data_IF_669002497939
#
_entry.id   IF_669002497939
#
_cell.length_a   1.000
_cell.length_b   1.000
_cell.length_c   1.000
_cell.angle_alpha   90.00
_cell.angle_beta   90.00
_cell.angle_gamma   90.00
#
_symmetry.space_group_name_H-M   'P 1'
#
loop_
_entity.id
_entity.type
_entity.pdbx_description
1 polymer ?
#
# COMPACT_ATOMS: atom_id res chain seq x y z
N UNK A 1 -11.51 35.53 2.16
CA UNK A 1 -11.81 34.59 0.96
C UNK A 1 -11.60 33.72 1.46
N UNK A 2 -12.37 32.59 2.08
CA UNK A 2 -12.25 31.08 2.59
C UNK A 2 -11.55 30.36 1.38
N UNK A 3 -10.48 29.93 2.30
CA UNK A 3 -9.92 28.71 1.41
C UNK A 3 -10.63 27.93 1.07
N UNK A 4 -10.67 26.41 -0.18
CA UNK A 4 -11.19 26.08 -0.43
C UNK A 4 -11.61 24.86 0.25
N UNK A 5 -12.83 23.93 0.75
CA UNK A 5 -13.15 23.74 1.43
C UNK A 5 -12.61 21.97 1.42
N UNK A 6 -11.85 21.58 2.27
CA UNK A 6 -11.36 20.16 2.25
C UNK A 6 -10.07 20.30 2.81
N UNK A 7 -9.50 18.79 2.74
CA UNK A 7 -7.98 18.67 3.38
C UNK A 7 -7.05 19.40 2.52
N UNK A 8 -5.93 19.47 2.56
CA UNK A 8 -4.92 20.25 1.67
C UNK A 8 -3.74 18.96 1.84
N UNK A 9 -2.74 19.02 0.90
CA UNK A 9 -1.61 18.51 1.05
C UNK A 9 -0.78 19.98 0.67
N UNK A 10 -0.37 20.72 1.37
CA UNK A 10 0.52 21.86 1.13
C UNK A 10 2.03 21.37 0.24
N UNK A 11 1.99 21.99 -0.79
CA UNK A 11 2.87 22.01 -1.64
C UNK A 11 4.05 22.75 -1.81
N UNK A 12 5.42 23.01 -1.46
CA UNK A 12 6.36 24.22 -1.35
C UNK A 12 7.69 23.53 -1.98
N UNK A 13 8.49 24.83 -2.44
CA UNK A 13 9.69 24.92 -3.16
C UNK A 13 10.33 25.76 -2.06
N UNK A 14 11.87 25.42 -1.56
CA UNK A 14 12.75 26.04 -1.30
C UNK A 14 14.06 26.20 -2.30
N UNK A 15 13.68 26.01 -3.69
CA UNK A 15 14.31 26.32 -4.80
C UNK A 15 13.98 26.78 -5.71
N UNK A 16 14.84 27.77 -5.96
CA UNK A 16 14.71 29.48 -6.76
C UNK A 16 14.64 28.67 -8.38
N UNK A 17 15.07 27.69 -8.54
CA UNK A 17 15.11 27.18 -10.18
C UNK A 17 13.87 26.34 -10.48
N UNK A 18 12.98 26.01 -9.05
CA UNK A 18 12.01 24.72 -9.12
C UNK A 18 11.02 25.39 -9.04
N UNK A 19 9.79 25.50 -9.40
CA UNK A 19 8.46 26.11 -9.25
C UNK A 19 7.46 24.72 -8.57
N UNK A 20 6.83 25.10 -7.10
CA UNK A 20 6.37 24.09 -6.74
C UNK A 20 5.34 23.52 -7.64
N UNK A 21 4.32 24.48 -8.48
CA UNK A 21 3.85 24.32 -9.60
C UNK A 21 4.38 23.52 -10.48
N UNK A 22 5.53 22.89 -10.53
CA UNK A 22 6.07 22.03 -11.27
C UNK A 22 5.95 20.40 -10.82
N UNK A 23 5.83 20.32 -9.94
CA UNK A 23 5.73 19.21 -8.46
C UNK A 23 4.19 18.80 -8.66
N UNK A 24 3.41 19.84 -8.89
CA UNK A 24 1.72 19.97 -8.83
C UNK A 24 1.39 18.86 -10.19
N UNK A 25 1.57 19.64 -11.12
CA UNK A 25 1.58 19.25 -12.27
C UNK A 25 2.30 17.88 -12.25
N UNK A 26 3.17 17.35 -12.11
CA UNK A 26 3.61 16.08 -12.58
C UNK A 26 2.82 14.76 -11.17
N UNK A 27 2.38 15.67 -10.16
CA UNK A 27 1.53 14.72 -9.09
C UNK A 27 0.08 14.60 -10.12
N UNK A 28 -0.56 15.56 -10.71
CA UNK A 28 -2.01 15.59 -11.25
C UNK A 28 -1.72 14.58 -12.27
N UNK A 29 -0.74 14.81 -13.27
CA UNK A 29 -0.22 14.39 -14.86
C UNK A 29 -1.17 15.25 -15.41
N UNK A 30 -1.04 16.49 -14.86
CA UNK A 30 -1.88 17.64 -15.86
C UNK A 30 -0.91 18.81 -15.90
N UNK A 31 -0.84 19.21 -17.41
CA UNK A 31 0.10 20.30 -18.13
C UNK A 31 -0.82 21.93 -17.29
N UNK A 32 -1.87 21.51 -17.94
CA UNK A 32 -2.76 23.17 -17.51
C UNK A 32 -3.45 23.14 -16.09
N UNK A 33 -2.93 23.89 -15.56
CA UNK A 33 -3.17 23.84 -14.12
C UNK A 33 -4.58 24.96 -13.51
N UNK A 34 -5.24 24.99 -14.67
CA UNK A 34 -6.36 26.29 -14.73
C UNK A 34 -7.19 25.88 -14.17
N UNK A 35 -7.55 24.74 -14.80
CA UNK A 35 -8.87 24.22 -14.41
C UNK A 35 -9.30 23.92 -13.05
N UNK A 36 -10.11 24.44 -12.45
CA UNK A 36 -10.37 24.33 -11.27
C UNK A 36 -10.04 24.92 -10.48
N UNK A 37 -8.42 25.41 -10.56
CA UNK A 37 -8.01 26.56 -9.62
C UNK A 37 -8.18 27.78 -8.97
N UNK A 38 -8.27 27.62 -7.44
CA UNK A 38 -8.48 28.45 -7.24
C UNK A 38 -7.31 29.38 -6.20
N UNK A 39 -6.82 30.87 -6.59
CA UNK A 39 -5.66 31.57 -6.33
C UNK A 39 -6.32 32.47 -4.96
N UNK A 40 -5.83 32.39 -3.62
CA UNK A 40 -5.87 33.34 -2.92
C UNK A 40 -4.82 34.04 -2.36
N UNK A 41 -4.84 35.36 -3.01
CA UNK A 41 -3.59 36.13 -2.74
C UNK A 41 -2.39 35.55 -3.56
N UNK A 42 -1.35 35.00 -3.22
CA UNK A 42 -0.07 34.29 -3.38
C UNK A 42 -0.68 32.86 -3.61
N UNK A 43 -1.31 32.37 -2.66
CA UNK A 43 -1.83 30.81 -2.86
C UNK A 43 -2.64 30.29 -3.84
N UNK A 44 -1.83 29.35 -4.15
CA UNK A 44 -2.74 28.83 -5.35
C UNK A 44 -3.39 27.02 -4.85
N UNK A 45 -4.45 26.45 -4.80
CA UNK A 45 -5.07 25.89 -4.67
C UNK A 45 -5.66 25.13 -5.99
N UNK A 46 -5.09 23.56 -6.48
CA UNK A 46 -5.18 22.67 -7.36
C UNK A 46 -6.23 21.75 -7.01
N UNK A 47 -7.65 21.52 -7.29
CA UNK A 47 -8.51 20.56 -7.06
C UNK A 47 -7.60 18.79 -7.54
N UNK A 48 -7.52 18.46 -6.68
CA UNK A 48 -6.90 16.88 -7.26
C UNK A 48 -7.97 15.76 -6.28
N UNK A 49 -8.45 14.74 -7.22
CA UNK A 49 -9.39 13.49 -7.12
C UNK A 49 -8.68 12.44 -6.73
N UNK A 50 -8.20 11.92 -5.05
CA UNK A 50 -7.95 10.68 -5.22
C UNK A 50 -9.33 9.12 -5.86
N UNK A 51 -9.16 8.54 -6.57
CA UNK A 51 -10.03 7.59 -6.73
C UNK A 51 -8.88 6.18 -6.71
N UNK A 52 -9.08 5.19 -5.66
CA UNK A 52 -8.21 4.34 -5.65
C UNK A 52 -9.41 2.96 -5.26
N UNK A 53 -8.47 1.77 -5.49
CA UNK A 53 -9.28 0.61 -5.45
C UNK A 53 -10.01 0.91 -4.08
N UNK A 54 -9.66 1.23 -3.07
CA UNK A 54 -10.36 1.17 -1.88
C UNK A 54 -11.66 2.55 -1.21
N UNK A 55 -10.90 3.49 -2.16
CA UNK A 55 -11.45 4.52 -1.55
C UNK A 55 -11.64 5.67 -2.40
N UNK A 56 -12.38 6.93 -2.33
CA UNK A 56 -12.10 8.20 -3.21
C UNK A 56 -12.52 9.30 -2.13
N UNK A 57 -11.40 10.60 -2.47
CA UNK A 57 -11.77 11.75 -1.20
C UNK A 57 -10.84 12.83 -2.46
N UNK A 58 -11.42 14.07 -2.10
CA UNK A 58 -11.68 15.16 -3.11
C UNK A 58 -10.40 16.10 -2.13
N UNK A 59 -9.94 16.61 -2.72
CA UNK A 59 -8.14 16.96 -1.75
C UNK A 59 -7.84 18.40 -2.47
N UNK A 60 -7.45 19.47 -2.07
CA UNK A 60 -6.63 20.49 -2.65
C UNK A 60 -5.08 20.37 -2.61
N UNK A 61 -4.68 20.12 -3.43
CA UNK A 61 -2.88 20.53 -4.00
C UNK A 61 -2.53 22.19 -3.39
N UNK A 62 -1.86 22.40 -2.40
CA UNK A 62 -2.11 23.92 -1.77
C UNK A 62 -0.42 24.14 -1.58
N UNK A 63 -0.22 24.87 -3.18
CA UNK A 63 0.77 25.91 -3.26
C UNK A 63 1.12 26.82 -2.21
N UNK A 64 2.01 26.82 -1.40
CA UNK A 64 2.25 28.11 -0.76
C UNK A 64 3.69 28.61 -0.23
N UNK A 65 4.21 29.43 -1.03
CA UNK A 65 5.32 30.04 -1.58
C UNK A 65 6.25 30.04 0.06
N UNK A 66 5.90 30.71 0.78
CA UNK A 66 6.66 30.62 2.10
C UNK A 66 5.88 30.49 3.37
N UNK A 67 6.17 30.53 4.66
CA UNK A 67 5.53 30.57 5.77
C UNK A 67 4.82 31.57 6.22
N UNK A 68 4.81 32.48 5.89
CA UNK A 68 4.11 34.10 6.15
C UNK A 68 2.97 33.89 5.64
N UNK A 69 2.76 32.77 4.18
CA UNK A 69 1.45 33.04 3.58
C UNK A 69 0.13 31.98 3.94
N UNK A 70 0.66 31.04 5.32
CA UNK A 70 0.14 29.62 5.87
C UNK A 70 -0.91 30.78 6.64
N UNK A 71 -2.26 31.01 6.49
CA UNK A 71 -3.35 31.17 7.47
C UNK A 71 -4.54 30.17 8.37
N UNK A 72 -5.08 30.41 9.48
CA UNK A 72 -5.48 29.89 10.15
C UNK A 72 -6.29 28.42 9.09
N UNK A 73 -7.29 29.17 8.63
CA UNK A 73 -7.94 28.21 7.32
C UNK A 73 -6.88 26.94 6.76
N UNK A 74 -6.03 27.24 6.49
CA UNK A 74 -4.88 26.75 5.71
C UNK A 74 -4.26 25.60 6.83
N UNK A 75 -3.71 26.36 8.50
CA UNK A 75 -3.08 25.08 9.04
C UNK A 75 -4.06 24.45 9.63
N UNK A 76 -5.20 24.66 9.64
CA UNK A 76 -6.65 24.10 10.24
C UNK A 76 -6.61 22.63 9.33
N UNK A 77 -6.38 22.48 7.89
CA UNK A 77 -6.67 21.74 6.72
C UNK A 77 -5.36 21.40 6.23
N UNK A 78 -4.41 21.10 6.80
CA UNK A 78 -3.19 20.27 6.01
C UNK A 78 -2.82 18.80 6.95
N UNK A 79 -3.04 18.00 5.81
CA UNK A 79 -2.90 16.77 6.25
C UNK A 79 -1.37 15.96 5.66
N UNK A 80 -1.13 16.50 5.01
CA UNK A 80 0.51 16.09 3.92
C UNK A 80 0.77 17.63 3.96
N UNK A 81 2.55 17.46 3.60
CA UNK A 81 3.30 18.32 3.37
C UNK A 81 4.63 17.85 2.14
N UNK A 82 4.86 18.31 1.21
CA UNK A 82 5.70 17.85 0.34
C UNK A 82 6.49 19.30 0.04
N UNK A 83 7.49 19.04 0.54
CA UNK A 83 8.96 20.54 0.00
C UNK A 83 10.16 19.77 -0.43
N UNK A 84 10.35 20.81 -1.64
CA UNK A 84 11.19 20.35 -2.79
C UNK A 84 12.02 21.55 -2.16
N UNK A 85 13.30 20.87 -2.31
CA UNK A 85 15.12 21.82 -1.57
C UNK A 85 15.73 21.68 -3.18
N UNK A 86 16.54 22.46 -2.92
CA UNK A 86 17.71 22.40 -4.38
C UNK A 86 18.86 21.25 -3.37
N UNK A 87 19.18 20.27 -3.75
CA UNK A 87 20.65 19.36 -3.25
C UNK A 87 21.71 19.91 -3.25
N UNK A 88 21.90 20.69 -3.99
CA UNK A 88 23.51 21.10 -4.70
C UNK A 88 23.53 22.42 -3.94
N UNK A 89 22.90 22.85 -2.94
CA UNK A 89 23.21 23.89 -2.26
C UNK A 89 23.23 23.63 -0.78
N UNK A 90 24.02 23.59 -0.44
CA UNK A 90 24.80 23.46 1.32
C UNK A 90 23.67 23.37 1.97
N UNK A 91 23.12 24.73 2.26
CA UNK A 91 22.43 25.00 3.04
C UNK A 91 20.88 25.03 2.34
N UNK A 92 20.36 24.17 1.82
CA UNK A 92 19.20 24.05 1.35
C UNK A 92 18.24 22.92 1.99
N UNK A 93 18.85 22.50 3.11
CA UNK A 93 17.99 22.27 3.90
C UNK A 93 17.39 23.22 5.22
N UNK A 94 18.40 24.77 5.18
CA UNK A 94 18.01 25.23 6.17
C UNK A 94 16.90 26.06 5.67
N UNK A 95 16.16 26.25 4.81
CA UNK A 95 14.72 26.78 4.43
C UNK A 95 14.21 26.25 4.59
N UNK A 96 13.79 24.74 4.43
CA UNK A 96 13.05 23.74 4.59
C UNK A 96 12.83 23.78 6.16
N UNK A 97 13.76 23.88 7.06
CA UNK A 97 13.97 23.75 8.29
C UNK A 97 13.14 24.73 9.11
N UNK A 98 12.90 26.15 8.32
CA UNK A 98 11.71 27.14 9.01
C UNK A 98 10.44 26.60 8.69
N UNK A 99 10.06 25.49 8.07
CA UNK A 99 8.84 24.94 7.88
C UNK A 99 8.28 23.82 9.33
N UNK A 100 9.60 23.90 9.93
CA UNK A 100 9.53 22.90 11.10
C UNK A 100 8.79 22.98 12.29
N UNK A 101 8.48 24.28 12.71
CA UNK A 101 7.46 25.11 13.61
C UNK A 101 6.24 24.53 13.46
N UNK A 102 5.67 24.80 12.12
CA UNK A 102 4.44 24.44 11.65
C UNK A 102 4.00 23.27 11.41
N UNK A 103 5.03 22.58 11.24
CA UNK A 103 4.81 20.66 10.56
C UNK A 103 4.73 20.14 12.28
N UNK A 104 5.25 20.59 13.01
CA UNK A 104 5.36 20.33 15.04
C UNK A 104 3.75 20.82 15.35
N UNK A 105 3.36 21.81 14.70
CA UNK A 105 1.55 22.29 14.96
C UNK A 105 0.80 21.03 14.31
N UNK A 106 0.95 21.13 13.00
CA UNK A 106 0.00 20.74 12.32
C UNK A 106 -0.20 18.75 12.24
N UNK A 107 0.74 18.18 12.65
CA UNK A 107 1.53 16.72 12.66
C UNK A 107 0.67 15.99 11.57
N UNK A 108 1.08 15.90 10.50
CA UNK A 108 0.38 15.89 9.18
C UNK A 108 0.95 14.26 9.04
N UNK A 109 0.71 13.41 8.57
CA UNK A 109 1.00 11.86 8.61
C UNK A 109 1.76 11.48 7.88
N UNK A 110 1.82 12.22 6.42
CA UNK A 110 3.05 12.11 5.54
C UNK A 110 3.71 13.49 5.46
N UNK A 111 4.83 13.48 5.60
CA UNK A 111 5.80 14.76 5.60
C UNK A 111 6.97 14.01 4.34
N UNK A 112 7.02 14.65 3.02
CA UNK A 112 7.88 13.99 1.78
C UNK A 112 9.14 15.10 1.66
N UNK A 113 10.05 15.09 1.67
CA UNK A 113 11.46 15.86 1.41
C UNK A 113 11.25 15.50 -0.47
N UNK A 114 11.46 16.51 -1.10
CA UNK A 114 11.91 16.04 -2.18
C UNK A 114 13.20 16.78 -2.99
N UNK A 115 13.65 16.06 -3.85
CA UNK A 115 15.01 16.81 -4.51
C UNK A 115 14.86 16.32 -6.28
N UNK A 116 15.27 17.01 -6.90
CA UNK A 116 15.85 16.38 -8.51
C UNK A 116 16.77 14.95 -7.76
N UNK A 117 17.71 15.43 -7.48
CA UNK A 117 18.91 14.06 -7.09
C UNK A 117 19.99 14.40 -5.71
N UNK A 118 19.98 14.02 -5.23
CA UNK A 118 21.32 13.78 -4.01
C UNK A 118 22.42 14.49 -4.54
N UNK A 119 23.17 15.65 -4.06
CA UNK A 119 24.52 15.63 -4.55
C UNK A 119 25.49 16.04 -3.75
N UNK A 120 26.66 15.09 -4.10
CA UNK A 120 27.85 15.12 -3.31
C UNK A 120 28.44 16.77 -2.93
N UNK A 121 28.12 17.76 -3.79
CA UNK A 121 28.63 18.67 -3.65
C UNK A 121 27.86 19.83 -2.70
N UNK A 122 26.60 19.48 -2.34
CA UNK A 122 25.52 20.44 -1.46
C UNK A 122 25.61 19.43 0.02
N UNK A 123 23.95 19.02 -0.07
CA UNK A 123 23.35 17.79 0.61
C UNK A 123 23.62 16.63 -0.22
N UNK A 124 24.45 15.39 0.66
CA UNK A 124 24.60 14.05 0.19
C UNK A 124 23.41 13.31 0.77
N UNK A 125 23.45 12.21 0.05
CA UNK A 125 22.43 11.08 0.42
C UNK A 125 22.09 10.60 1.74
N UNK A 126 23.56 11.00 2.77
CA UNK A 126 22.98 10.33 4.03
C UNK A 126 22.60 11.53 4.59
N UNK A 127 23.70 13.00 4.70
CA UNK A 127 22.83 14.74 5.36
C UNK A 127 21.50 14.53 5.22
N UNK A 128 20.89 14.57 3.95
CA UNK A 128 19.44 14.05 3.52
C UNK A 128 18.91 13.43 4.64
N UNK A 129 18.72 12.16 4.56
CA UNK A 129 18.36 10.95 5.39
C UNK A 129 18.05 11.02 6.66
N UNK A 130 19.66 11.89 7.11
CA UNK A 130 19.74 11.49 8.61
C UNK A 130 18.84 12.61 8.87
N UNK A 131 18.55 14.01 8.70
CA UNK A 131 17.58 15.36 8.35
C UNK A 131 16.17 14.51 8.35
N UNK A 132 16.11 13.56 7.29
CA UNK A 132 14.53 12.98 6.94
C UNK A 132 14.00 12.50 8.33
N UNK A 133 15.23 11.29 8.81
CA UNK A 133 14.67 10.34 10.08
C UNK A 133 14.49 11.13 11.28
N UNK A 134 15.46 12.05 11.84
CA UNK A 134 15.21 13.45 12.89
C UNK A 134 13.76 14.25 12.69
N UNK A 135 13.29 13.83 11.82
CA UNK A 135 12.41 15.18 11.61
C UNK A 135 10.69 14.84 11.01
N UNK A 136 10.97 13.46 10.72
CA UNK A 136 9.82 12.29 10.18
C UNK A 136 9.51 12.74 8.53
N UNK A 137 10.44 13.25 7.94
CA UNK A 137 10.14 12.85 6.48
C UNK A 137 10.69 11.78 5.62
N UNK A 138 9.89 11.43 4.73
CA UNK A 138 10.71 10.04 3.68
C UNK A 138 11.10 11.54 2.26
N UNK A 139 12.47 10.93 2.23
CA UNK A 139 13.42 11.23 1.30
C UNK A 139 12.93 10.74 0.15
N UNK A 140 12.85 11.47 -1.23
CA UNK A 140 12.48 11.14 -2.81
C UNK A 140 12.74 12.19 -3.42
N UNK A 141 13.86 11.47 -4.36
CA UNK A 141 14.42 12.01 -5.50
C UNK A 141 13.69 11.94 -6.94
N UNK A 142 13.61 13.11 -7.69
CA UNK A 142 12.69 12.47 -8.63
C UNK A 142 13.35 11.97 -9.68
N UNK A 143 14.48 12.17 -9.80
CA UNK A 143 15.69 11.68 -10.69
C UNK A 143 16.59 10.60 -10.14
N UNK A 144 16.70 9.55 -9.16
CA UNK A 144 17.75 9.20 -8.84
C UNK A 144 18.86 8.85 -9.38
N UNK A 145 19.96 8.39 -8.96
CA UNK A 145 21.14 7.49 -10.17
C UNK A 145 20.74 5.92 -9.97
N UNK A 146 21.02 5.27 -8.60
CA UNK A 146 20.54 4.52 -8.12
C UNK A 146 18.99 4.11 -8.33
N UNK A 147 19.03 3.15 -9.73
CA UNK A 147 17.49 2.66 -8.93
C UNK A 147 17.67 1.52 -8.67
N UNK A 148 16.27 1.23 -7.97
CA UNK A 148 15.77 -0.36 -7.28
C UNK A 148 16.01 -1.49 -8.30
N UNK A 149 16.67 -2.66 -8.07
CA UNK A 149 16.84 -3.92 -9.21
C UNK A 149 15.53 -3.97 -9.51
N UNK A 150 15.31 -3.91 -11.22
CA UNK A 150 14.23 -4.79 -11.56
C UNK A 150 14.04 -5.91 -11.22
N UNK A 151 15.14 -6.36 -10.87
CA UNK A 151 15.00 -8.07 -10.83
C UNK A 151 14.25 -8.47 -9.30
N UNK A 152 13.96 -7.80 -8.43
CA UNK A 152 13.45 -7.36 -7.09
C UNK A 152 11.74 -7.82 -7.58
N UNK A 153 10.90 -8.74 -6.59
CA UNK A 153 9.88 -8.73 -6.87
C UNK A 153 8.76 -7.73 -6.53
N UNK A 154 9.42 -6.92 -5.28
CA UNK A 154 8.74 -5.65 -4.94
C UNK A 154 9.79 -4.48 -5.21
N UNK A 155 9.83 -3.97 -6.33
CA UNK A 155 11.11 -3.36 -6.58
C UNK A 155 10.30 -1.64 -5.47
N UNK A 156 10.94 -0.87 -4.55
CA UNK A 156 10.51 0.52 -4.15
C UNK A 156 10.34 1.53 -5.14
N UNK A 157 8.88 2.17 -5.26
CA UNK A 157 8.98 3.26 -6.13
C UNK A 157 9.94 4.12 -5.50
N UNK A 158 9.84 5.04 -6.92
CA UNK A 158 10.91 6.35 -6.93
C UNK A 158 10.11 7.20 -7.00
N UNK A 159 10.59 8.67 -7.36
CA UNK A 159 9.91 10.01 -7.73
C UNK A 159 8.46 10.13 -7.86
N UNK A 160 8.20 10.72 -8.55
CA UNK A 160 6.42 11.06 -8.55
C UNK A 160 5.72 10.05 -8.22
N UNK A 161 6.22 8.61 -8.88
CA UNK A 161 5.16 7.74 -8.65
C UNK A 161 5.48 7.12 -7.07
N UNK A 162 6.38 7.49 -5.95
CA UNK A 162 6.59 7.60 -4.86
C UNK A 162 5.46 8.18 -3.95
N UNK A 163 5.54 9.96 -4.57
CA UNK A 163 4.97 10.83 -3.98
C UNK A 163 3.32 10.40 -4.01
N UNK A 164 2.70 9.98 -5.15
CA UNK A 164 1.46 9.80 -5.22
C UNK A 164 0.95 8.46 -4.93
N UNK A 165 1.89 7.56 -4.31
CA UNK A 165 1.53 6.40 -3.85
C UNK A 165 1.25 6.94 -2.35
N UNK A 166 2.36 7.52 -1.52
CA UNK A 166 2.61 8.39 -0.26
C UNK A 166 1.29 8.55 0.04
N UNK A 167 0.32 9.68 -0.91
CA UNK A 167 -0.72 10.62 -0.65
C UNK A 167 -1.85 9.55 -1.08
N UNK A 168 -1.91 8.60 -1.63
CA UNK A 168 -2.76 7.27 -1.86
C UNK A 168 -3.00 6.47 -0.85
N UNK A 169 -1.99 6.42 -0.01
CA UNK A 169 -1.91 5.72 1.06
C UNK A 169 -2.40 6.41 2.39
N UNK A 170 -2.20 7.83 2.49
CA UNK A 170 -3.05 8.79 3.46
C UNK A 170 -4.10 8.37 3.84
N UNK A 171 -4.62 8.44 5.13
CA UNK A 171 -6.04 8.28 5.51
C UNK A 171 -6.74 9.85 5.77
N UNK A 172 -7.46 10.05 4.30
CA UNK A 172 -7.91 11.99 4.07
C UNK A 172 -9.02 11.67 5.05
N UNK A 173 -9.20 12.90 5.75
CA UNK A 173 -10.26 13.55 6.50
C UNK A 173 -12.19 13.22 5.88
N UNK A 174 -12.05 13.60 4.66
CA UNK A 174 -13.00 13.02 3.56
C UNK A 174 -13.18 12.02 3.32
N UNK A 175 -12.54 10.79 3.33
CA UNK A 175 -12.57 9.52 2.51
C UNK A 175 -14.01 9.06 2.60
N UNK A 176 -14.17 8.52 1.33
CA UNK A 176 -15.46 8.08 0.75
C UNK A 176 -14.92 6.29 0.43
N UNK A 177 -15.53 5.00 1.90
CA UNK A 177 -14.89 3.76 1.23
C UNK A 177 -16.04 3.16 -0.43
N UNK A 178 -14.76 2.82 -1.05
CA UNK A 178 -16.20 1.59 -2.25
C UNK A 178 -16.48 0.87 -1.95
N UNK A 179 -17.95 0.76 -1.17
CA UNK A 179 -18.78 -0.51 -0.93
C UNK A 179 -18.66 -1.15 -2.01
N UNK A 180 -17.69 -2.17 -2.62
CA UNK A 180 -17.87 -3.69 -3.27
C UNK A 180 -16.75 -4.41 -3.48
N UNK A 181 -16.06 -5.11 -2.17
CA UNK A 181 -15.83 -6.90 -2.64
C UNK A 181 -16.25 -7.48 -1.64
N UNK A 182 -17.12 -8.22 -1.09
CA UNK A 182 -17.57 -8.38 0.24
C UNK A 182 -18.15 -10.11 -0.36
N UNK A 183 -17.20 -10.70 -0.92
CA UNK A 183 -17.41 -11.91 -1.64
C UNK A 183 -16.56 -12.75 -1.14
N UNK A 184 -15.20 -12.46 -0.48
CA UNK A 184 -14.01 -13.00 0.00
C UNK A 184 -13.16 -13.33 1.40
N UNK A 185 -13.86 -12.24 2.48
CA UNK A 185 -13.08 -12.11 3.93
C UNK A 185 -14.11 -12.08 4.81
N UNK A 186 -14.76 -13.21 4.72
CA UNK A 186 -16.18 -13.47 6.33
C UNK A 186 -14.88 -13.41 6.88
N UNK A 187 -14.35 -13.81 6.90
CA UNK A 187 -13.21 -14.44 8.12
C UNK A 187 -12.21 -12.71 9.00
N UNK A 188 -11.99 -12.04 8.16
CA UNK A 188 -10.86 -10.88 8.75
C UNK A 188 -11.48 -10.11 9.76
N UNK A 189 -13.17 -10.16 9.55
CA UNK A 189 -14.00 -9.41 10.14
C UNK A 189 -14.01 -9.48 11.84
N UNK A 190 -14.08 -10.90 11.84
CA UNK A 190 -13.97 -11.37 13.58
C UNK A 190 -12.80 -11.13 13.90
N UNK A 191 -11.36 -11.33 12.96
CA UNK A 191 -9.82 -11.01 13.83
C UNK A 191 -9.49 -9.61 14.01
N UNK A 192 -10.23 -8.15 12.83
CA UNK A 192 -9.88 -6.85 13.46
C UNK A 192 -10.58 -6.11 14.66
N UNK A 193 -11.03 -7.32 15.48
CA UNK A 193 -11.59 -6.58 16.94
C UNK A 193 -12.50 -4.96 17.16
N UNK A 194 -13.81 -6.02 16.00
CA UNK A 194 -15.14 -5.08 15.73
C UNK A 194 -16.13 -5.10 16.98
N UNK A 195 -15.63 -5.25 18.07
CA UNK A 195 -16.17 -4.67 19.31
C UNK A 195 -16.52 -3.15 19.33
N UNK A 196 -17.52 -2.39 18.54
CA UNK A 196 -17.89 -1.50 18.94
C UNK A 196 -19.78 -1.34 19.40
N UNK A 197 -19.64 -1.66 21.11
CA UNK A 197 -21.16 -1.34 21.65
C UNK A 197 -22.22 -1.64 21.12
N UNK A 198 -23.04 -2.59 21.90
CA UNK A 198 -24.41 -2.91 22.24
C UNK A 198 -24.94 -1.23 22.95
N UNK A 199 -25.69 -1.12 22.27
CA UNK A 199 -26.79 -0.26 22.52
C UNK A 199 -27.92 -0.38 21.99
N UNK A 200 -29.14 -1.11 22.68
CA UNK A 200 -30.54 -1.62 22.58
C UNK A 200 -31.12 -0.37 22.48
N UNK A 201 -31.98 -0.41 21.14
CA UNK A 201 -33.60 0.04 21.04
C UNK A 201 -34.51 -0.47 19.99
N UNK A 202 -35.69 -0.98 20.58
CA UNK A 202 -36.72 -1.95 19.74
C UNK A 202 -37.36 -1.21 18.47
N UNK A 203 -37.63 -1.97 17.40
CA UNK A 203 -39.23 -1.65 17.19
C UNK A 203 -39.01 -2.49 15.28
N UNK A 204 -39.98 -3.70 15.94
CA UNK A 204 -41.04 -4.66 15.56
C UNK A 204 -41.60 -4.54 14.06
N UNK A 205 -41.79 -5.53 13.74
CA UNK A 205 -42.82 -5.73 12.55
C UNK A 205 -42.49 -5.07 10.34
N UNK A 206 -42.55 -6.58 10.26
CA UNK A 206 -43.45 -7.52 9.50
C UNK A 206 -43.24 -8.56 8.78
N UNK A 207 -44.25 -9.58 9.02
CA UNK A 207 -44.30 -10.25 8.20
C UNK A 207 -43.30 -11.58 7.30
N UNK A 208 -44.09 -12.92 7.40
CA UNK A 208 -43.53 -14.25 7.13
C UNK A 208 -44.04 -14.97 5.89
N UNK A 209 -43.31 -15.59 5.41
CA UNK A 209 -43.45 -16.94 4.49
C UNK A 209 -43.79 -16.99 3.12
N UNK A 210 -43.55 -18.04 2.18
CA UNK A 210 -42.83 -19.41 2.25
C UNK A 210 -41.94 -19.68 1.07
N UNK A 211 -41.16 -20.70 1.02
CA UNK A 211 -40.79 -21.66 0.16
C UNK A 211 -41.86 -22.83 -0.46
N UNK A 212 -41.48 -22.88 -1.90
CA UNK A 212 -41.93 -24.46 -2.27
C UNK A 212 -40.74 -25.00 -2.36
N UNK A 213 -41.14 -26.26 -1.85
CA UNK A 213 -40.52 -27.70 -2.68
C UNK A 213 -40.77 -28.21 -3.62
N UNK A 214 -39.34 -29.14 -3.84
CA UNK A 214 -39.82 -30.83 -4.89
C UNK A 214 -40.05 -30.47 -5.92
N UNK A 215 -38.89 -30.97 -6.87
CA UNK A 215 -38.93 -32.45 -7.81
C UNK A 215 -37.86 -33.03 -7.69
N UNK A 216 -37.37 -34.22 -7.86
CA UNK A 216 -36.19 -35.30 -8.40
C UNK A 216 -36.71 -35.85 -9.25
N UNK A 217 -35.21 -36.31 -9.91
CA UNK A 217 -35.69 -38.00 -11.18
C UNK A 217 -35.14 -37.66 -11.98
N UNK A 218 -34.44 -38.31 -12.66
CA UNK A 218 -33.52 -39.57 -12.55
C UNK A 218 -32.89 -39.86 -13.85
N UNK A 219 -31.70 -40.88 -13.77
CA UNK A 219 -31.51 -41.72 -14.85
C UNK A 219 -30.31 -40.92 -15.99
N UNK A 220 -29.01 -41.76 -15.49
CA UNK A 220 -28.48 -43.32 -15.89
C UNK A 220 -28.05 -43.33 -17.46
N UNK A 221 -27.54 -43.51 -17.92
CA UNK A 221 -26.24 -44.54 -18.16
C UNK A 221 -24.68 -44.62 -18.94
N UNK A 222 -23.84 -45.27 -18.56
CA UNK A 222 -22.79 -46.07 -18.84
C UNK A 222 -22.14 -45.17 -20.44
N UNK A 223 -20.54 -45.67 -20.21
CA UNK A 223 -19.60 -46.33 -20.46
C UNK A 223 -18.11 -45.88 -20.24
N UNK A 224 -17.30 -47.31 -20.20
CA UNK A 224 -15.66 -47.19 -19.91
C UNK A 224 -14.77 -46.80 -21.57
N UNK A 225 -13.76 -46.46 -21.23
CA UNK A 225 -12.66 -47.05 -21.64
C UNK A 225 -11.77 -45.90 -22.30
N UNK A 226 -10.47 -45.84 -22.17
CA UNK A 226 -9.51 -45.55 -23.32
C UNK A 226 -7.99 -44.40 -22.95
N UNK A 227 -6.86 -45.23 -22.69
CA UNK A 227 -6.07 -44.29 -22.03
C UNK A 227 -5.36 -43.52 -23.00
N UNK A 228 -4.51 -42.13 -22.62
CA UNK A 228 -3.52 -42.01 -23.61
C UNK A 228 -2.96 -40.85 -22.47
N UNK A 229 -1.58 -41.24 -21.87
CA UNK A 229 -0.33 -40.75 -21.51
C UNK A 229 -0.37 -39.42 -21.81
N UNK A 230 0.48 -38.41 -21.33
CA UNK A 230 1.35 -37.49 -21.40
C UNK A 230 1.90 -36.82 -19.97
N UNK A 231 2.80 -37.46 -19.55
CA UNK A 231 3.70 -37.04 -18.33
C UNK A 231 4.93 -36.25 -19.15
N UNK A 232 4.69 -35.40 -18.45
CA UNK A 232 5.55 -34.14 -18.80
C UNK A 232 6.22 -34.00 -17.31
N UNK A 233 7.16 -34.83 -17.63
CA UNK A 233 8.02 -34.90 -16.80
C UNK A 233 8.79 -33.38 -16.61
N UNK A 234 8.70 -32.68 -15.35
CA UNK A 234 9.24 -31.81 -15.27
C UNK A 234 10.55 -31.71 -13.91
N UNK A 235 11.84 -31.98 -14.02
CA UNK A 235 12.80 -32.65 -13.37
C UNK A 235 12.57 -31.22 -12.67
N UNK A 236 11.45 -31.52 -11.35
CA UNK A 236 11.87 -30.71 -10.40
C UNK A 236 12.94 -31.86 -9.43
N UNK A 237 13.95 -30.91 -8.86
CA UNK A 237 14.26 -31.67 -7.96
C UNK A 237 13.90 -31.31 -6.62
N UNK A 238 12.65 -32.00 -6.23
CA UNK A 238 11.77 -32.02 -5.34
C UNK A 238 12.49 -32.35 -3.93
N UNK A 239 13.08 -31.30 -3.44
CA UNK A 239 13.33 -31.27 -1.31
C UNK A 239 12.35 -32.01 -0.94
N UNK A 240 12.66 -33.62 -1.00
CA UNK A 240 11.46 -34.27 -0.35
C UNK A 240 11.32 -33.78 1.41
N UNK A 241 12.26 -33.20 1.91
CA UNK A 241 12.14 -32.74 3.36
C UNK A 241 11.60 -31.54 3.19
N UNK A 242 10.91 -30.76 2.22
CA UNK A 242 9.89 -29.56 2.03
C UNK A 242 8.61 -29.84 2.24
N UNK A 243 8.54 -31.13 1.00
CA UNK A 243 6.73 -31.48 1.25
C UNK A 243 6.73 -31.93 2.42
N UNK A 244 7.69 -32.70 3.15
CA UNK A 244 7.20 -33.33 4.62
C UNK A 244 7.11 -32.45 5.52
N UNK A 245 7.78 -30.79 5.42
CA UNK A 245 7.34 -29.82 6.89
C UNK A 245 6.55 -29.23 5.94
N UNK A 246 5.83 -29.21 4.80
CA UNK A 246 4.40 -28.76 4.62
C UNK A 246 3.31 -29.51 5.22
N UNK A 247 3.51 -30.82 4.64
CA UNK A 247 2.06 -31.82 5.33
C UNK A 247 2.46 -31.17 7.02
N UNK A 248 3.61 -30.80 8.10
CA UNK A 248 3.21 -30.70 9.09
C UNK A 248 2.48 -29.73 9.19
N UNK A 249 2.44 -29.00 8.80
CA UNK A 249 2.42 -27.03 8.57
C UNK A 249 0.64 -27.45 8.79
N UNK A 250 0.17 -28.23 7.58
CA UNK A 250 -1.21 -28.85 7.21
C UNK A 250 -1.89 -29.46 8.37
N UNK A 251 -1.21 -30.16 8.89
CA UNK A 251 -1.96 -31.21 10.13
C UNK A 251 -1.63 -30.34 11.69
N UNK A 252 -0.85 -29.19 11.60
CA UNK A 252 -0.84 -28.35 13.09
C UNK A 252 -1.51 -27.30 12.84
N UNK A 253 -2.33 -27.06 11.69
CA UNK A 253 -3.78 -26.19 11.61
C UNK A 253 -4.86 -26.73 11.59
N UNK A 254 -5.12 -27.87 10.49
CA UNK A 254 -6.29 -28.67 11.38
C UNK A 254 -7.06 -29.40 12.72
N UNK A 255 -5.97 -29.05 13.55
CA UNK A 255 -6.24 -30.13 14.66
C UNK A 255 -6.35 -28.86 15.66
N UNK A 256 -8.11 -28.92 17.08
CA UNK A 256 -8.06 -28.47 17.87
C UNK A 256 -7.55 -27.43 18.21
N UNK A 257 -6.99 -25.89 18.38
CA UNK A 257 -6.94 -25.23 18.48
C UNK A 257 -6.14 -24.91 20.01
N UNK A 258 -5.03 -25.62 20.32
CA UNK A 258 -4.39 -26.01 21.39
C UNK A 258 -3.15 -25.18 21.56
N UNK A 259 -2.69 -24.59 22.32
CA UNK A 259 -1.80 -23.16 22.30
C UNK A 259 -0.33 -24.17 22.33
N UNK A 260 -0.31 -25.40 22.59
CA UNK A 260 1.14 -26.33 22.05
C UNK A 260 1.67 -26.39 20.45
N UNK A 261 -0.16 -26.70 19.56
CA UNK A 261 -0.24 -26.19 18.64
C UNK A 261 0.22 -25.38 17.46
N UNK A 262 0.12 -23.99 17.66
CA UNK A 262 0.41 -23.39 18.00
C UNK A 262 1.89 -22.84 18.10
N UNK A 263 2.37 -22.64 18.80
CA UNK A 263 3.95 -23.28 18.85
C UNK A 263 4.85 -23.92 18.11
N UNK A 264 4.50 -25.09 18.02
CA UNK A 264 5.04 -25.81 17.16
C UNK A 264 4.62 -25.38 15.73
N UNK A 265 3.36 -24.49 15.46
CA UNK A 265 3.49 -23.94 13.84
C UNK A 265 4.26 -22.64 13.44
N UNK A 266 4.48 -21.57 14.61
CA UNK A 266 5.71 -20.83 14.90
C UNK A 266 7.04 -21.17 14.39
N UNK A 267 7.31 -22.26 15.55
CA UNK A 267 8.50 -22.52 15.39
C UNK A 267 9.10 -23.17 14.00
N UNK A 268 7.96 -24.26 13.57
CA UNK A 268 8.32 -24.51 12.19
C UNK A 268 8.30 -23.74 11.00
N UNK A 269 7.71 -22.95 10.65
CA UNK A 269 7.52 -21.66 10.05
C UNK A 269 8.79 -20.91 9.70
N UNK A 270 9.32 -20.92 11.58
CA UNK A 270 10.48 -20.51 11.60
C UNK A 270 11.94 -21.09 11.30
N UNK A 271 11.63 -22.34 11.33
CA UNK A 271 13.04 -23.47 10.74
C UNK A 271 12.47 -23.22 8.91
N UNK A 272 11.68 -23.31 8.71
CA UNK A 272 11.30 -23.13 7.19
C UNK A 272 11.92 -21.56 6.53
N UNK A 273 11.75 -20.64 7.36
CA UNK A 273 12.35 -19.29 7.06
C UNK A 273 13.62 -19.29 7.11
N UNK A 274 14.09 -20.30 7.86
CA UNK A 274 16.25 -20.04 8.36
C UNK A 274 16.38 -20.96 7.11
N UNK A 275 15.89 -22.16 7.03
CA UNK A 275 16.24 -23.33 5.53
C UNK A 275 16.18 -21.89 4.45
N UNK A 276 15.11 -21.79 4.33
CA UNK A 276 14.99 -20.72 2.69
C UNK A 276 16.30 -19.42 2.82
N UNK A 277 16.22 -18.99 3.76
CA UNK A 277 17.66 -17.88 4.03
C UNK A 277 19.19 -18.36 3.51
N UNK A 278 19.01 -19.50 3.47
CA UNK A 278 20.36 -20.35 2.84
C UNK A 278 20.22 -20.28 1.35
N UNK A 279 19.42 -20.47 0.63
CA UNK A 279 18.56 -20.66 -1.32
C UNK A 279 19.50 -19.22 -1.67
N UNK A 280 19.98 -19.80 -2.98
CA UNK A 280 19.98 -19.17 -3.77
C UNK A 280 18.78 -18.15 -4.17
N UNK A 281 18.63 -16.97 -4.32
CA UNK A 281 17.29 -16.43 -4.66
C UNK A 281 16.34 -17.01 -5.35
N UNK A 282 16.53 -17.17 -6.94
CA UNK A 282 15.43 -18.24 -7.67
C UNK A 282 14.94 -19.28 -6.70
N UNK A 283 15.75 -20.10 -6.24
CA UNK A 283 15.49 -21.10 -5.20
C UNK A 283 14.68 -20.80 -3.72
N UNK A 284 14.62 -19.62 -3.38
CA UNK A 284 14.05 -18.71 -2.47
C UNK A 284 12.79 -18.75 -3.00
N UNK A 285 12.50 -18.38 -3.68
CA UNK A 285 11.36 -17.70 -4.56
C UNK A 285 10.51 -18.58 -4.31
N UNK A 286 11.28 -20.33 -5.70
CA UNK A 286 9.87 -21.18 -5.60
C UNK A 286 9.87 -21.87 -4.06
N UNK A 287 10.78 -22.22 -2.92
CA UNK A 287 10.56 -21.88 -1.38
C UNK A 287 9.41 -21.47 -1.23
N UNK A 288 9.65 -19.81 -0.86
CA UNK A 288 8.65 -19.27 -0.63
C UNK A 288 7.04 -19.59 -1.04
N UNK A 289 7.12 -19.45 -2.67
CA UNK A 289 5.75 -19.86 -3.08
C UNK A 289 5.11 -20.98 -3.01
N UNK A 290 5.90 -22.32 -2.10
CA UNK A 290 5.50 -23.44 -1.69
C UNK A 290 4.90 -23.37 -0.72
N UNK A 291 5.61 -22.59 0.70
CA UNK A 291 5.52 -22.73 1.71
C UNK A 291 3.99 -21.87 1.64
N UNK A 292 3.92 -20.71 0.96
CA UNK A 292 2.73 -19.74 0.62
C UNK A 292 1.71 -20.72 0.62
N UNK A 293 1.63 -21.13 -0.72
CA UNK A 293 0.37 -21.81 -1.24
C UNK A 293 -0.09 -23.07 -0.39
N UNK A 294 0.72 -24.16 0.54
CA UNK A 294 0.82 -24.47 1.40
C UNK A 294 -0.41 -24.19 2.64
N UNK A 295 0.31 -23.36 3.04
CA UNK A 295 0.04 -22.38 3.89
C UNK A 295 -1.64 -22.02 3.99
N UNK A 296 -1.96 -21.33 2.99
CA UNK A 296 -2.96 -20.74 2.11
C UNK A 296 -4.09 -22.27 2.46
N UNK A 297 -3.71 -23.13 1.62
CA UNK A 297 -5.25 -24.52 1.79
C UNK A 297 -5.18 -24.84 2.69
N UNK A 298 -3.91 -24.46 4.03
CA UNK A 298 -4.41 -25.03 5.08
C UNK A 298 -4.84 -24.44 6.21
N UNK A 299 -5.10 -22.91 6.06
CA UNK A 299 -6.14 -22.35 6.77
C UNK A 299 -7.16 -22.30 5.97
N UNK A 300 -7.55 -22.96 5.16
CA UNK A 300 -9.10 -22.98 4.35
C UNK A 300 -9.05 -22.41 3.32
N UNK A 301 -8.27 -21.86 2.70
CA UNK A 301 -8.18 -21.05 1.37
C UNK A 301 -8.59 -22.22 -0.32
N UNK A 302 -9.39 -21.87 -0.99
CA UNK A 302 -9.30 -22.76 -1.99
C UNK A 302 -8.16 -22.71 -3.00
N UNK A 303 -8.33 -23.79 -3.86
CA UNK A 303 -7.06 -23.76 -4.84
C UNK A 303 -6.85 -22.66 -6.11
N UNK A 304 -8.17 -22.77 -6.72
CA UNK A 304 -9.40 -21.70 -7.26
C UNK A 304 -8.90 -20.37 -7.01
N UNK A 305 -7.85 -20.13 -5.83
CA UNK A 305 -7.50 -18.35 -5.46
C UNK A 305 -5.97 -18.26 -5.62
N UNK A 306 -5.57 -19.64 -6.34
CA UNK A 306 -4.13 -18.90 -5.93
C UNK A 306 -3.65 -19.89 -7.30
N UNK A 307 -4.39 -20.67 -8.16
CA UNK A 307 -4.00 -21.30 -9.51
C UNK A 307 -3.66 -20.74 -10.57
N UNK A 308 -4.41 -18.89 -10.94
CA UNK A 308 -3.32 -18.12 -11.79
C UNK A 308 -2.53 -17.11 -11.25
N UNK A 309 -1.69 -17.58 -10.16
CA UNK A 309 -0.63 -16.37 -9.24
C UNK A 309 0.64 -16.95 -9.44
N UNK A 310 0.80 -17.69 -10.23
CA UNK A 310 2.28 -18.84 -10.75
C UNK A 310 2.93 -17.69 -11.82
N UNK A 311 4.32 -17.22 -11.26
CA UNK A 311 5.45 -16.50 -11.94
C UNK A 311 5.76 -17.03 -13.09
N UNK A 312 4.55 -17.65 -14.43
CA UNK A 312 5.06 -17.98 -15.42
C UNK A 312 4.91 -16.78 -16.13
N UNK A 313 5.05 -15.72 -15.60
CA UNK A 313 5.34 -14.32 -17.13
C UNK A 313 6.53 -14.61 -17.57
N UNK A 314 6.87 -15.71 -18.44
CA UNK A 314 7.66 -15.52 -19.17
C UNK A 314 8.00 -14.36 -20.34
N UNK A 315 9.45 -13.74 -19.84
CA UNK A 315 9.98 -13.18 -20.86
C UNK A 315 9.80 -11.49 -20.86
#
# INVERSE_FOLDING_TARGET
MAAAAGPFALVTSCAAGFAAEELVKRITGKDDLTVGAITSGRVNFYPWTIDNKYYSADIHLCVVPNTFLVTGDIAESVQAFVVYFDSTIKSGLDSVSEWLPLTEEWLPEVMILVCNRVSENGVNRQKAQEWCIKHGFELVELSPEELPDDDDDFPESTGVKRIVQALNANVWSNVVMKSDRTQGFGLLSTLAGANCSIGSEENQDTESNPLPADREESHVDNREDGASTNSVQNDNIVDPMLDLDIQELASLTTRDGDLENFERLFSKLKEMKDKAATLPHEQRKLHAEKVAKAFWMAIGGDRDEIEGLSSDEEN
#
